data_IF_341604696819
#
_entry.id   IF_341604696819
#
_cell.length_a   1.000
_cell.length_b   1.000
_cell.length_c   1.000
_cell.angle_alpha   90.00
_cell.angle_beta   90.00
_cell.angle_gamma   90.00
#
_symmetry.space_group_name_H-M   'P 1'
#
loop_
_entity.id
_entity.type
_entity.pdbx_description
1 polymer ?
#
# COMPACT_ATOMS: atom_id res chain seq x y z
N UNK A 1 -10.09 5.71 -19.49
CA UNK A 1 -10.16 4.41 -19.04
C UNK A 1 -9.72 4.64 -17.61
N UNK A 2 -10.26 3.44 -16.96
CA UNK A 2 -10.29 3.56 -15.26
C UNK A 2 -9.06 2.97 -14.73
N UNK A 3 -8.38 3.35 -14.32
CA UNK A 3 -7.60 2.45 -13.79
C UNK A 3 -7.72 2.29 -11.88
N UNK A 4 -8.86 2.35 -11.86
CA UNK A 4 -9.39 2.28 -10.06
C UNK A 4 -8.22 1.33 -9.66
N UNK A 5 -8.30 1.18 -8.89
CA UNK A 5 -7.38 -0.31 -7.73
C UNK A 5 -8.66 -0.91 -7.57
N UNK A 6 -8.23 -2.22 -7.81
CA UNK A 6 -9.19 -3.45 -7.76
C UNK A 6 -8.52 -4.80 -7.02
N UNK A 7 -9.10 -5.51 -6.20
CA UNK A 7 -8.55 -6.56 -5.73
C UNK A 7 -7.46 -7.38 -6.49
N UNK A 8 -7.37 -7.34 -7.62
CA UNK A 8 -7.20 -7.92 -8.74
C UNK A 8 -5.51 -7.05 -9.26
N UNK A 9 -5.48 -5.23 -8.88
CA UNK A 9 -4.32 -4.53 -9.30
C UNK A 9 -3.32 -5.65 -8.40
N UNK A 10 -2.05 -5.39 -9.24
CA UNK A 10 -1.07 -5.63 -8.64
C UNK A 10 -0.10 -4.09 -7.79
N UNK A 11 0.08 -4.33 -6.75
CA UNK A 11 1.07 -3.09 -6.08
C UNK A 11 2.38 -3.18 -6.09
N UNK A 12 3.31 -2.26 -6.11
CA UNK A 12 4.54 -1.90 -5.95
C UNK A 12 4.73 -0.76 -5.34
N UNK A 13 5.68 -0.68 -4.38
CA UNK A 13 6.50 0.55 -4.10
C UNK A 13 7.18 1.18 -5.46
N UNK A 14 6.78 2.60 -5.25
CA UNK A 14 7.62 3.45 -6.45
C UNK A 14 8.84 3.69 -6.19
N UNK A 15 9.74 4.22 -6.91
CA UNK A 15 11.33 4.28 -7.10
C UNK A 15 11.25 5.38 -6.18
N UNK A 16 12.76 5.68 -5.56
CA UNK A 16 13.03 6.78 -5.27
C UNK A 16 12.20 7.22 -3.58
N UNK A 17 11.97 5.84 -3.10
CA UNK A 17 11.56 6.44 -1.25
C UNK A 17 12.52 5.69 -0.44
N UNK A 18 12.20 6.18 0.34
CA UNK A 18 13.50 6.50 1.58
C UNK A 18 12.39 5.42 2.73
N UNK A 19 12.35 4.79 3.47
CA UNK A 19 11.17 4.54 4.59
C UNK A 19 12.22 4.15 5.61
N UNK A 20 11.96 4.59 6.86
CA UNK A 20 12.65 4.58 8.59
C UNK A 20 11.56 3.94 9.28
N UNK A 21 11.44 2.95 9.36
CA UNK A 21 10.55 2.18 10.89
C UNK A 21 10.87 2.80 12.32
N UNK A 22 9.80 3.45 12.85
CA UNK A 22 9.63 4.54 14.06
C UNK A 22 8.65 3.48 14.71
N UNK A 23 9.39 2.33 15.16
CA UNK A 23 8.79 1.67 16.16
C UNK A 23 7.47 0.60 15.27
N UNK A 24 6.04 0.47 15.62
CA UNK A 24 5.17 0.59 15.13
C UNK A 24 4.86 1.07 13.61
N UNK A 25 5.41 2.46 13.62
CA UNK A 25 4.77 3.03 12.38
C UNK A 25 5.97 3.11 11.68
N UNK A 26 6.21 4.19 10.95
CA UNK A 26 7.29 4.06 9.68
C UNK A 26 6.99 5.72 9.43
N UNK A 27 8.03 5.98 8.33
CA UNK A 27 8.07 7.28 7.82
C UNK A 27 8.25 7.52 6.57
N UNK A 28 8.12 7.33 5.26
CA UNK A 28 8.40 7.42 4.14
C UNK A 28 8.93 8.60 3.81
N UNK A 29 10.12 8.62 2.64
CA UNK A 29 10.61 10.02 2.66
C UNK A 29 10.58 10.09 0.64
N UNK A 30 9.67 10.44 0.16
CA UNK A 30 10.00 10.64 -1.14
C UNK A 30 10.87 11.21 -1.80
N UNK A 31 11.62 10.93 -2.49
CA UNK A 31 12.64 12.32 -2.77
C UNK A 31 12.66 12.90 -4.16
N UNK A 32 11.72 12.61 -4.62
CA UNK A 32 11.64 13.74 -5.77
C UNK A 32 10.70 14.95 -5.26
N UNK A 33 9.72 14.54 -4.79
CA UNK A 33 9.71 16.34 -3.95
C UNK A 33 10.14 16.55 -2.54
N UNK A 34 10.88 15.51 -1.94
CA UNK A 34 10.99 15.86 -0.39
C UNK A 34 10.31 15.65 0.79
N UNK A 35 9.11 15.05 0.27
CA UNK A 35 8.25 15.17 1.60
C UNK A 35 7.67 13.90 2.07
N UNK A 36 7.99 14.01 3.78
CA UNK A 36 7.81 13.06 4.08
C UNK A 36 6.31 12.26 4.60
N UNK A 37 5.81 11.15 4.79
CA UNK A 37 4.35 11.21 4.84
C UNK A 37 4.84 9.62 5.86
N UNK A 38 3.96 10.19 7.24
CA UNK A 38 3.97 9.17 8.21
C UNK A 38 2.43 7.94 7.64
N UNK A 39 3.36 6.77 8.43
CA UNK A 39 2.74 5.73 8.21
C UNK A 39 2.20 5.33 9.97
N UNK A 40 0.97 5.14 9.85
CA UNK A 40 0.39 4.37 11.11
C UNK A 40 0.77 2.81 11.51
N UNK A 41 0.78 2.00 12.36
CA UNK A 41 0.72 0.56 12.36
C UNK A 41 0.47 -0.22 11.47
N UNK A 42 -0.70 0.29 11.34
CA UNK A 42 -1.25 -0.56 9.77
C UNK A 42 -0.52 -0.25 8.32
N UNK A 43 -0.42 0.70 7.86
CA UNK A 43 0.33 1.67 7.21
C UNK A 43 1.47 0.81 6.91
N UNK A 44 2.26 1.16 7.60
CA UNK A 44 3.64 0.62 8.09
C UNK A 44 3.61 -1.05 7.76
N UNK A 45 2.32 -1.86 8.27
CA UNK A 45 2.65 -3.41 7.85
C UNK A 45 2.12 -3.54 6.51
N UNK A 46 1.29 -2.54 6.11
CA UNK A 46 1.01 -2.42 4.19
C UNK A 46 2.11 -2.41 3.44
N UNK A 47 3.10 -1.09 4.12
CA UNK A 47 4.33 -0.63 3.20
C UNK A 47 5.64 -2.08 3.58
N UNK A 48 5.73 -2.16 4.41
CA UNK A 48 6.61 -3.64 4.65
C UNK A 48 5.95 -5.08 3.94
N UNK A 49 4.63 -5.23 3.65
CA UNK A 49 4.55 -6.72 2.74
C UNK A 49 4.81 -5.57 1.15
N UNK A 50 4.98 -4.38 1.24
CA UNK A 50 4.80 -4.12 -0.24
C UNK A 50 6.10 -3.44 -1.32
N UNK A 51 7.26 -4.25 -0.21
CA UNK A 51 8.74 -4.29 -0.55
C UNK A 51 9.16 -5.74 -1.45
N UNK A 52 8.15 -6.46 -1.72
CA UNK A 52 7.60 -7.15 -2.83
C UNK A 52 6.17 -6.98 -3.57
N UNK A 53 5.89 -7.06 -5.07
CA UNK A 53 4.56 -6.73 -5.45
C UNK A 53 3.84 -7.73 -5.23
N UNK A 54 2.79 -7.26 -4.33
CA UNK A 54 0.90 -7.99 -3.96
C UNK A 54 -0.07 -6.97 -4.98
N UNK A 55 -0.80 -8.26 -4.70
CA UNK A 55 -2.40 -7.43 -5.33
C UNK A 55 -2.89 -7.42 -4.12
N UNK A 56 -3.93 -6.20 -4.39
CA UNK A 56 -4.70 -5.69 -3.20
C UNK A 56 -5.10 -6.78 -2.80
N UNK A 57 -5.55 -8.32 -3.01
CA UNK A 57 -6.68 -9.37 -2.52
C UNK A 57 -5.61 -9.90 -1.48
N UNK A 58 -4.19 -10.32 -2.05
CA UNK A 58 -2.91 -10.62 -1.14
C UNK A 58 -3.00 -9.68 0.23
N UNK A 59 -3.08 -8.44 -0.16
CA UNK A 59 -2.72 -7.44 1.13
C UNK A 59 -3.82 -7.55 2.22
N UNK A 60 -5.12 -7.51 1.18
CA UNK A 60 -6.23 -7.80 2.39
C UNK A 60 -6.30 -9.09 2.88
N UNK A 61 -6.03 -10.26 2.95
CA UNK A 61 -5.71 -11.35 3.02
C UNK A 61 -4.66 -11.57 4.32
N UNK A 62 -3.83 -11.22 3.89
CA UNK A 62 -2.79 -10.71 4.99
C UNK A 62 -3.37 -10.09 6.57
N UNK A 63 -3.79 -8.81 6.19
CA UNK A 63 -4.37 -8.36 7.05
C UNK A 63 -5.86 -8.73 7.85
N UNK A 64 -6.51 -9.62 7.13
CA UNK A 64 -7.38 -10.20 7.98
C UNK A 64 -6.91 -11.60 9.01
N UNK A 65 -5.61 -12.28 8.24
CA UNK A 65 -5.07 -13.13 9.06
C UNK A 65 -4.53 -12.71 10.12
N UNK A 66 -3.75 -11.40 9.95
CA UNK A 66 -3.34 -10.58 11.70
C UNK A 66 -4.08 -9.70 12.22
N UNK A 67 -5.83 -9.11 11.56
CA UNK A 67 -6.05 -8.02 12.49
C UNK A 67 -7.45 -8.84 12.76
N UNK A 68 -8.22 -8.69 13.85
CA UNK A 68 -9.92 -8.51 13.85
C UNK A 68 -10.77 -7.72 13.15
N UNK A 69 -10.71 -7.80 12.22
CA UNK A 69 -11.74 -6.42 11.26
C UNK A 69 -12.69 -7.48 10.77
N UNK A 70 -13.67 -6.62 10.34
CA UNK A 70 -14.55 -6.92 9.20
C UNK A 70 -14.14 -6.93 7.82
N UNK A 71 -14.19 -8.24 7.14
CA UNK A 71 -13.16 -8.51 5.68
C UNK A 71 -13.62 -7.21 4.52
N UNK A 72 -15.29 -6.92 4.84
CA UNK A 72 -15.41 -5.86 4.18
C UNK A 72 -15.21 -4.23 4.26
N UNK A 73 -15.05 -4.28 5.77
CA UNK A 73 -14.66 -3.07 6.13
C UNK A 73 -12.97 -2.65 6.12
N UNK A 74 -11.95 -4.07 5.93
CA UNK A 74 -10.43 -4.14 5.98
C UNK A 74 -10.15 -3.58 4.24
N UNK A 75 -11.32 -4.55 3.39
CA UNK A 75 -11.07 -4.20 2.21
C UNK A 75 -11.06 -2.29 1.54
N UNK A 76 -12.40 -1.86 2.35
CA UNK A 76 -12.48 -0.25 1.85
C UNK A 76 -11.59 0.48 2.23
N UNK A 77 -10.92 -0.03 3.77
CA UNK A 77 -9.63 1.15 4.46
C UNK A 77 -8.18 0.93 3.66
N UNK A 78 -8.17 -0.37 3.37
CA UNK A 78 -7.10 -0.61 2.58
C UNK A 78 -6.80 -0.14 1.27
N UNK A 79 -8.51 -0.08 0.75
CA UNK A 79 -8.12 0.31 -1.13
C UNK A 79 -8.40 2.07 -0.83
N UNK A 80 -9.11 2.91 0.31
CA UNK A 80 -8.42 4.01 0.47
C UNK A 80 -6.92 4.79 0.94
N UNK A 81 -6.65 3.72 1.44
CA UNK A 81 -5.14 4.02 1.86
C UNK A 81 -4.26 3.68 1.00
N UNK A 82 -4.14 2.57 -0.05
CA UNK A 82 -3.41 2.56 -1.39
C UNK A 82 -3.85 3.58 -2.33
N UNK A 83 -5.20 4.27 -2.46
CA UNK A 83 -5.27 5.33 -3.27
C UNK A 83 -4.79 6.26 -2.81
N UNK A 84 -4.34 6.89 -1.23
CA UNK A 84 -3.56 7.67 -0.70
C UNK A 84 -2.04 7.83 -1.15
N UNK A 85 -1.63 6.65 -1.05
CA UNK A 85 -0.64 6.02 -1.24
C UNK A 85 0.13 6.52 -2.92
N UNK A 86 -0.89 6.07 -3.51
CA UNK A 86 -0.55 6.26 -5.05
C UNK A 86 -0.66 7.55 -5.54
N UNK A 87 -1.67 8.31 -4.69
CA UNK A 87 -1.63 9.90 -5.15
C UNK A 87 -0.98 10.67 -4.58
N UNK A 88 0.35 10.40 -3.20
CA UNK A 88 1.00 10.94 -3.06
C UNK A 88 2.14 10.40 -3.85
N UNK A 89 2.32 9.77 -4.57
CA UNK A 89 3.56 8.80 -5.64
C UNK A 89 4.51 7.70 -4.71
N UNK A 90 3.86 7.12 -4.09
CA UNK A 90 4.54 6.48 -2.73
C UNK A 90 4.53 4.71 -3.52
N UNK A 91 3.54 4.57 -4.06
CA UNK A 91 3.31 3.38 -4.83
C UNK A 91 2.55 3.57 -6.52
N UNK A 92 2.91 2.32 -7.40
CA UNK A 92 2.27 2.12 -8.75
C UNK A 92 1.79 0.97 -8.52
N UNK A 93 1.19 1.01 -9.63
CA UNK A 93 -0.45 0.16 -9.88
C UNK A 93 0.33 -0.52 -11.04
N UNK A 94 0.48 -1.90 -11.26
CA UNK A 94 1.29 -2.39 -12.47
C UNK A 94 -0.58 -2.78 -13.41
N UNK A 95 -0.44 -3.21 -14.24
CA UNK A 95 -1.72 -3.96 -14.93
C UNK A 95 -1.45 -5.06 -14.96
N UNK A 96 -2.53 -5.88 -14.95
CA UNK A 96 -2.30 -7.04 -14.64
C UNK A 96 -2.17 -7.80 -16.08
N UNK A 97 -1.35 -8.52 -16.23
CA UNK A 97 -0.56 -9.04 -17.71
C UNK A 97 -2.05 -9.80 -17.96
N UNK A 98 -3.25 -9.36 -18.52
CA UNK A 98 -3.82 -10.51 -19.01
C UNK A 98 -3.34 -11.75 -20.60
N UNK A 99 -2.94 -12.76 -19.34
CA UNK A 99 -2.72 -13.81 -20.98
C UNK A 99 -3.25 -14.67 -21.23
#
# INVERSE_FOLDING_TARGET
MDESLRTSSIVVVAKEQVSCPLGEEAAVLNLKNSVYYGLDSVGARVWALLQQPRSVGELRDTLLSEYEVEARRCEQDLLALLESMRSEGLIEVRAISAV
#
